data_IF_064019563085
#
_entry.id   IF_064019563085
#
_cell.length_a   1.000
_cell.length_b   1.000
_cell.length_c   1.000
_cell.angle_alpha   90.00
_cell.angle_beta   90.00
_cell.angle_gamma   90.00
#
_symmetry.space_group_name_H-M   'P 1'
#
loop_
_entity.id
_entity.type
_entity.pdbx_description
1 polymer ?
#
# COMPACT_ATOMS: atom_id res chain seq x y z
N UNK A 1 2.28 2.63 -9.22
CA UNK A 1 1.30 3.33 -9.70
C UNK A 1 0.80 4.53 -10.57
N UNK A 2 0.29 4.47 -11.73
CA UNK A 2 0.51 5.38 -12.84
C UNK A 2 -1.08 6.61 -12.20
N UNK A 3 -0.71 8.09 -12.58
CA UNK A 3 -1.85 8.33 -12.71
C UNK A 3 -3.39 8.03 -13.38
N UNK A 4 -3.16 6.86 -14.05
CA UNK A 4 -4.47 6.19 -14.43
C UNK A 4 -5.33 5.02 -13.56
N UNK A 5 -4.28 5.06 -12.50
CA UNK A 5 -3.99 4.29 -11.38
C UNK A 5 -4.72 4.98 -10.03
N UNK A 6 -4.29 6.10 -9.66
CA UNK A 6 -4.73 7.52 -8.73
C UNK A 6 -4.89 8.33 -9.45
N UNK A 7 -6.27 9.09 -9.31
CA UNK A 7 -6.07 10.54 -9.78
C UNK A 7 -7.39 10.64 -9.52
N UNK A 8 -7.70 12.32 -9.53
CA UNK A 8 -8.88 12.70 -9.39
C UNK A 8 -9.81 12.55 -10.01
N UNK A 9 -11.54 12.43 -9.30
CA UNK A 9 -12.36 12.30 -10.76
C UNK A 9 -12.38 10.52 -10.59
N UNK A 10 -12.09 9.72 -10.02
CA UNK A 10 -12.71 8.45 -9.75
C UNK A 10 -11.76 7.64 -8.82
N UNK A 11 -12.98 6.98 -8.29
CA UNK A 11 -11.67 5.69 -7.09
C UNK A 11 -11.60 4.93 -7.47
N UNK A 12 -10.54 4.03 -7.16
CA UNK A 12 -10.09 2.79 -7.65
C UNK A 12 -11.09 1.60 -7.30
N UNK A 13 -11.34 0.58 -8.34
CA UNK A 13 -12.44 -0.58 -7.80
C UNK A 13 -11.91 -1.50 -6.79
N UNK A 14 -10.20 -1.53 -7.57
CA UNK A 14 -9.49 -3.10 -6.70
C UNK A 14 -8.19 -2.14 -5.72
N UNK A 15 -7.47 -3.53 -5.06
CA UNK A 15 -6.00 -2.76 -4.15
C UNK A 15 -5.26 -3.73 -5.45
N UNK A 16 -5.61 -4.32 -6.59
CA UNK A 16 -4.78 -5.17 -7.49
C UNK A 16 -3.74 -4.49 -7.70
N UNK A 17 -2.34 -4.41 -7.81
CA UNK A 17 -1.51 -4.10 -9.00
C UNK A 17 -1.39 -4.48 -10.65
N UNK A 18 -1.49 -3.44 -11.52
CA UNK A 18 -1.79 -3.57 -12.62
C UNK A 18 -1.02 -5.08 -13.74
N UNK A 19 -1.55 -5.57 -14.28
CA UNK A 19 -1.28 -6.38 -15.39
C UNK A 19 -0.63 -7.76 -14.54
N UNK A 20 1.18 -7.96 -15.34
CA UNK A 20 1.49 -9.02 -14.75
C UNK A 20 2.81 -8.86 -13.85
N UNK A 21 2.97 -7.53 -13.17
CA UNK A 21 3.29 -6.84 -11.84
C UNK A 21 3.20 -8.12 -10.28
N UNK A 22 2.14 -8.40 -10.42
CA UNK A 22 2.33 -9.54 -9.38
C UNK A 22 2.83 -10.45 -9.11
N UNK A 23 2.94 -11.10 -10.75
CA UNK A 23 3.56 -12.16 -11.01
C UNK A 23 5.45 -12.26 -11.16
N UNK A 24 5.39 -10.97 -11.70
CA UNK A 24 6.72 -10.51 -12.32
C UNK A 24 7.71 -10.51 -10.77
N UNK A 25 6.72 -9.90 -9.18
CA UNK A 25 7.20 -9.52 -8.31
C UNK A 25 7.77 -11.10 -7.89
N UNK A 26 6.83 -11.83 -7.84
CA UNK A 26 6.68 -13.52 -7.33
C UNK A 26 7.98 -14.24 -7.86
N UNK A 27 8.16 -13.85 -9.49
CA UNK A 27 9.17 -14.85 -10.00
C UNK A 27 10.32 -14.50 -9.94
N UNK A 28 10.37 -12.79 -9.29
CA UNK A 28 11.73 -12.60 -9.57
C UNK A 28 12.12 -12.30 -7.77
N UNK A 29 11.43 -12.66 -6.34
CA UNK A 29 11.69 -13.24 -5.28
C UNK A 29 11.85 -14.54 -5.31
N UNK A 30 11.11 -15.45 -6.26
CA UNK A 30 11.55 -17.00 -6.10
C UNK A 30 13.07 -17.06 -6.46
N UNK A 31 13.64 -16.51 -7.90
CA UNK A 31 14.92 -16.54 -8.19
C UNK A 31 15.38 -15.90 -7.78
N UNK A 32 15.67 -14.68 -6.85
CA UNK A 32 16.76 -13.65 -6.46
C UNK A 32 15.74 -13.72 -4.88
N UNK A 33 16.09 -14.38 -3.74
CA UNK A 33 15.43 -14.01 -2.33
C UNK A 33 16.14 -13.16 -1.87
N UNK A 34 16.90 -12.51 -2.10
CA UNK A 34 17.46 -11.41 -2.03
C UNK A 34 17.49 -9.86 -2.54
N UNK A 35 16.54 -10.14 -3.08
CA UNK A 35 15.65 -8.60 -4.23
C UNK A 35 15.11 -7.77 -3.63
N UNK A 36 15.72 -6.23 -3.39
CA UNK A 36 15.09 -5.42 -2.87
C UNK A 36 13.60 -4.85 -4.03
N UNK A 37 12.68 -4.98 -3.16
CA UNK A 37 11.60 -4.32 -4.06
C UNK A 37 11.63 -2.87 -3.64
N UNK A 38 11.57 -1.94 -4.86
CA UNK A 38 10.96 -0.59 -4.17
C UNK A 38 9.48 -0.46 -4.80
N UNK A 39 8.47 0.22 -4.09
CA UNK A 39 7.44 0.49 -4.32
C UNK A 39 6.78 1.91 -4.46
N UNK A 40 6.03 2.41 -5.06
CA UNK A 40 5.72 3.84 -5.58
C UNK A 40 4.09 3.80 -5.86
N UNK A 41 3.42 4.11 -4.49
CA UNK A 41 1.99 4.24 -4.74
C UNK A 41 1.27 5.50 -3.48
N UNK A 42 0.18 6.34 -4.18
CA UNK A 42 -0.19 7.24 -2.50
C UNK A 42 -1.47 6.32 -1.92
N UNK A 43 -1.50 5.10 -2.17
CA UNK A 43 -2.18 4.30 -1.02
C UNK A 43 -1.71 2.88 -0.98
N UNK A 44 -2.66 2.23 0.10
CA UNK A 44 -2.19 0.48 -0.07
C UNK A 44 -2.72 -0.23 -1.04
N UNK A 45 -2.05 -1.17 -1.50
CA UNK A 45 -1.89 -1.94 -2.39
C UNK A 45 -2.00 -3.52 -2.20
N UNK A 46 -2.64 -4.32 -3.03
CA UNK A 46 -2.54 -5.68 -2.67
C UNK A 46 -0.89 -5.92 -2.80
N UNK A 47 -0.07 -6.58 -1.99
CA UNK A 47 1.21 -7.26 -1.54
C UNK A 47 1.00 -8.52 -1.52
N UNK A 48 0.73 -9.37 -2.42
CA UNK A 48 0.74 -10.75 -2.43
C UNK A 48 2.59 -11.56 -2.00
N UNK A 49 3.52 -10.86 -2.41
CA UNK A 49 4.81 -11.58 -2.57
C UNK A 49 5.48 -10.64 -1.37
N UNK A 50 4.90 -10.06 -0.56
CA UNK A 50 5.56 -8.68 0.57
C UNK A 50 5.93 -9.69 1.53
N UNK A 51 5.46 -10.42 1.87
CA UNK A 51 5.69 -11.89 2.83
C UNK A 51 7.37 -12.57 2.82
N UNK A 52 6.88 -12.33 1.57
CA UNK A 52 8.55 -13.12 0.67
C UNK A 52 10.18 -12.17 0.52
N UNK A 53 9.78 -10.71 0.29
CA UNK A 53 10.55 -9.73 0.05
C UNK A 53 11.18 -9.73 1.69
N UNK A 54 12.75 -10.14 1.69
CA UNK A 54 13.39 -9.69 2.93
C UNK A 54 13.45 -8.08 2.75
N UNK A 55 13.42 -7.41 1.91
CA UNK A 55 13.99 -6.00 1.87
C UNK A 55 12.49 -5.14 1.44
N UNK A 56 11.90 -4.50 1.95
CA UNK A 56 10.56 -3.84 0.67
C UNK A 56 10.95 -2.13 1.06
N UNK A 57 10.74 -1.55 0.14
CA UNK A 57 10.79 0.03 0.69
C UNK A 57 9.99 0.60 -0.51
N UNK A 58 9.08 1.46 0.77
CA UNK A 58 7.68 2.38 -0.03
C UNK A 58 8.17 3.57 -0.20
N UNK A 59 8.01 4.02 -1.27
CA UNK A 59 8.56 5.29 -1.74
C UNK A 59 7.66 6.65 -2.43
N UNK A 60 6.61 5.94 -1.91
CA UNK A 60 5.25 6.90 -2.49
C UNK A 60 5.33 7.82 -3.45
N UNK A 61 5.11 9.18 -3.82
CA UNK A 61 4.98 9.99 -4.65
C UNK A 61 5.56 11.09 -4.52
N UNK A 62 7.03 10.86 -4.67
CA UNK A 62 8.30 11.85 -3.74
C UNK A 62 8.29 13.05 -5.03
N UNK A 63 7.63 13.12 -6.10
CA UNK A 63 8.08 13.98 -6.96
C UNK A 63 9.16 14.14 -7.70
N UNK A 64 10.19 15.57 -8.27
CA UNK A 64 10.63 15.61 -9.12
C UNK A 64 12.02 14.55 -8.70
N UNK A 65 12.38 14.66 -7.53
CA UNK A 65 13.91 14.22 -6.44
C UNK A 65 13.76 12.65 -6.28
N UNK A 66 12.63 11.97 -6.76
CA UNK A 66 12.29 10.19 -6.54
C UNK A 66 13.51 9.50 -6.39
N UNK A 67 14.16 9.55 -7.61
CA UNK A 67 14.95 8.96 -7.67
C UNK A 67 16.70 8.78 -7.40
N UNK A 68 16.69 10.19 -6.90
CA UNK A 68 17.88 10.47 -5.92
C UNK A 68 17.28 10.60 -4.44
N UNK A 69 16.51 10.47 -4.21
CA UNK A 69 16.23 10.40 -2.75
C UNK A 69 15.99 8.32 -2.00
N UNK A 70 15.15 8.11 -3.42
CA UNK A 70 15.17 6.55 -3.51
C UNK A 70 17.01 6.01 -3.38
N UNK A 71 17.70 6.52 -4.14
CA UNK A 71 19.15 5.88 -4.28
C UNK A 71 19.70 6.54 -3.23
N UNK A 72 19.81 7.81 -2.09
CA UNK A 72 20.40 8.00 -0.88
C UNK A 72 20.70 6.91 0.13
N UNK A 73 19.01 6.48 0.14
CA UNK A 73 18.46 5.63 1.38
C UNK A 73 18.71 4.34 0.93
N UNK A 74 19.15 3.78 -0.39
CA UNK A 74 19.48 2.58 -1.14
C UNK A 74 21.03 1.96 -0.22
N UNK A 75 21.51 3.24 -0.84
CA UNK A 75 22.94 3.53 -0.89
C UNK A 75 23.72 3.81 0.40
N UNK A 76 22.73 4.14 1.81
CA UNK A 76 23.26 4.57 2.63
C UNK A 76 23.58 5.88 3.08
N UNK A 77 22.97 6.72 2.05
CA UNK A 77 23.72 8.08 2.29
C UNK A 77 22.52 8.41 3.30
N UNK A 78 21.49 8.45 2.99
CA UNK A 78 20.57 8.65 4.45
C UNK A 78 19.81 7.60 5.10
N UNK A 79 19.85 7.55 6.18
CA UNK A 79 19.11 6.23 7.21
C UNK A 79 17.25 6.60 7.17
N UNK A 80 16.56 5.21 6.42
CA UNK A 80 15.08 5.92 6.10
C UNK A 80 14.54 5.65 7.54
N UNK A 81 13.66 6.78 8.09
CA UNK A 81 13.02 7.44 9.29
C UNK A 81 11.82 7.57 8.51
N UNK A 82 10.78 7.22 7.76
CA UNK A 82 10.00 7.49 7.21
C UNK A 82 8.71 6.70 8.71
N UNK A 83 7.59 7.39 8.54
CA UNK A 83 6.77 6.11 9.40
C UNK A 83 4.78 6.19 8.46
N UNK A 84 4.89 5.11 8.42
CA UNK A 84 3.34 5.14 7.62
C UNK A 84 2.11 5.43 8.18
N UNK A 85 1.66 6.63 7.35
CA UNK A 85 0.87 7.44 8.16
C UNK A 85 -0.67 6.89 7.56
N UNK A 86 -0.57 5.43 7.05
CA UNK A 86 -1.79 4.61 6.34
C UNK A 86 -1.91 2.87 7.25
N UNK A 87 -2.26 2.53 7.37
CA UNK A 87 -2.50 0.82 7.79
C UNK A 87 -2.56 0.41 6.54
N UNK A 88 -2.16 -0.52 6.17
CA UNK A 88 -2.13 -1.39 4.73
C UNK A 88 -2.25 -3.03 5.23
N UNK A 89 -3.63 -3.04 5.14
CA UNK A 89 -4.55 -4.27 4.97
C UNK A 89 -4.09 -5.16 4.25
N UNK A 90 -3.81 -7.14 4.63
CA UNK A 90 -3.27 -7.61 3.62
C UNK A 90 -4.86 -8.14 2.56
N UNK A 91 -5.76 -7.49 2.62
CA UNK A 91 -6.77 -7.36 1.19
C UNK A 91 -8.04 -6.43 1.76
N UNK A 92 -8.25 -5.94 0.34
CA UNK A 92 -9.43 -5.00 0.67
C UNK A 92 -10.50 -5.33 1.63
N UNK A 93 -10.98 -6.68 1.23
CA UNK A 93 -11.95 -7.01 2.36
C UNK A 93 -11.93 -6.84 3.96
N UNK A 94 -10.58 -6.47 4.61
CA UNK A 94 -10.07 -6.18 5.27
C UNK A 94 -10.71 -4.80 6.23
N UNK A 95 -10.58 -3.96 5.32
CA UNK A 95 -10.69 -2.56 5.15
C UNK A 95 -12.35 -2.41 6.15
N UNK A 96 -12.64 -1.19 6.55
CA UNK A 96 -13.45 -0.95 7.57
C UNK A 96 -14.94 -0.55 6.68
N UNK A 97 -13.89 0.07 5.92
CA UNK A 97 -14.97 0.84 5.16
C UNK A 97 -15.68 -0.42 3.52
N UNK A 98 -14.99 -1.46 3.64
CA UNK A 98 -15.18 -2.30 2.23
C UNK A 98 -16.62 -2.65 1.92
N UNK A 99 -17.49 -2.59 2.88
CA UNK A 99 -19.03 -2.87 2.42
C UNK A 99 -19.68 -1.19 1.99
N UNK A 100 -19.34 -0.40 2.20
CA UNK A 100 -20.02 1.22 1.73
C UNK A 100 -18.97 2.40 1.33
N UNK A 101 -17.92 1.61 0.79
CA UNK A 101 -16.96 2.60 -0.39
C UNK A 101 -17.60 2.79 -1.16
N UNK A 102 -18.45 3.58 -1.49
CA UNK A 102 -19.47 4.07 -2.42
C UNK A 102 -20.56 4.83 -2.72
N UNK A 103 -20.98 5.75 -3.69
CA UNK A 103 -21.96 6.23 -3.53
C UNK A 103 -23.26 5.43 -4.10
N UNK A 104 -24.17 4.57 -2.99
CA UNK A 104 -25.27 4.07 -3.63
C UNK A 104 -26.78 4.92 -3.33
N UNK A 105 -27.30 4.80 -4.23
CA UNK A 105 -28.25 6.47 -4.25
C UNK A 105 -28.15 7.69 -3.68
N UNK A 106 -26.89 8.19 -3.77
CA UNK A 106 -26.31 9.25 -3.61
C UNK A 106 -26.13 9.98 -2.38
N UNK A 107 -26.17 8.74 -1.86
CA UNK A 107 -25.07 8.71 -0.20
C UNK A 107 -23.93 7.19 0.08
N UNK A 108 -23.16 8.04 1.11
CA UNK A 108 -22.62 7.06 1.54
C UNK A 108 -22.60 6.76 3.23
N UNK A 109 -22.59 5.70 3.46
CA UNK A 109 -22.78 5.49 5.08
C UNK A 109 -21.68 5.16 5.76
N UNK A 110 -20.96 6.10 6.60
CA UNK A 110 -19.96 5.63 7.38
C UNK A 110 -20.02 5.24 8.63
N UNK A 111 -20.47 3.60 8.13
CA UNK A 111 -20.69 2.79 9.51
C UNK A 111 -19.73 2.43 10.17
N UNK A 112 -18.35 2.26 9.96
CA UNK A 112 -17.04 1.60 10.99
C UNK A 112 -17.35 3.13 11.93
N UNK A 113 -18.36 4.44 11.61
CA UNK A 113 -18.08 5.28 12.61
C UNK A 113 -16.62 5.80 13.12
N UNK A 114 -16.18 5.74 14.23
CA UNK A 114 -15.12 6.12 14.58
C UNK A 114 -13.93 5.72 14.77
N UNK A 115 -14.20 4.11 14.06
CA UNK A 115 -13.05 3.25 13.60
C UNK A 115 -12.21 3.00 12.69
N UNK A 116 -12.11 4.23 12.58
CA UNK A 116 -11.33 4.44 11.17
C UNK A 116 -9.32 4.22 10.96
N UNK A 117 -8.91 3.23 10.01
CA UNK A 117 -7.60 3.05 9.73
C UNK A 117 -7.17 2.09 11.01
N UNK A 118 -6.01 2.33 12.02
CA UNK A 118 -5.24 1.79 12.51
C UNK A 118 -6.57 1.63 14.28
N UNK A 119 -7.31 2.62 14.19
CA UNK A 119 -8.50 2.49 15.70
C UNK A 119 -9.58 0.59 15.45
N UNK A 120 -9.57 0.83 14.16
CA UNK A 120 -10.49 -0.67 13.57
C UNK A 120 -9.88 -2.09 13.75
N UNK A 121 -8.47 -2.00 13.32
CA UNK A 121 -7.44 -3.09 13.20
C UNK A 121 -7.11 -3.77 14.94
N UNK A 122 -7.26 -2.33 15.48
CA UNK A 122 -6.64 -2.75 17.23
C UNK A 122 -7.89 -3.32 17.74
N UNK A 123 -9.23 -2.40 17.23
CA UNK A 123 -10.94 -2.73 17.78
C UNK A 123 -11.06 -4.18 18.25
N UNK A 124 -10.77 -4.85 16.62
CA UNK A 124 -11.22 -6.08 16.03
C UNK A 124 -10.49 -7.18 16.27
N UNK A 125 -9.39 -6.71 16.81
CA UNK A 125 -8.02 -7.62 16.88
C UNK A 125 -7.59 -8.21 15.28
N UNK A 126 -7.36 -7.74 14.64
CA UNK A 126 -6.90 -8.11 13.06
C UNK A 126 -5.53 -7.52 12.65
N UNK A 127 -4.74 -8.65 12.27
CA UNK A 127 -3.83 -8.13 12.04
C UNK A 127 -3.11 -7.29 10.17
N UNK A 128 -2.44 -6.55 10.02
CA UNK A 128 -2.25 -5.84 8.97
C UNK A 128 -0.91 -6.47 8.57
N UNK A 129 -0.94 -6.37 7.33
CA UNK A 129 0.89 -6.37 6.81
C UNK A 129 1.44 -5.08 6.95
N UNK A 130 1.23 -4.19 7.03
CA UNK A 130 2.24 -2.99 7.94
C UNK A 130 1.22 -2.24 8.89
N UNK A 131 1.39 -1.65 10.12
CA UNK A 131 0.65 -1.01 10.72
C UNK A 131 0.89 0.15 10.74
N UNK A 132 -0.08 1.23 11.31
CA UNK A 132 0.26 2.51 11.38
C UNK A 132 1.67 3.05 12.21
N UNK A 133 2.23 3.75 11.98
CA UNK A 133 3.61 4.57 12.90
C UNK A 133 4.59 3.36 11.99
#
# INVERSE_FOLDING_TARGET
MTRDQESEGFDRTHMDLPGSLPRLASAVLAAVPDAIVVTQSGTPFNMIWAERAKTHVHAWLAGNETGNGIADVLFGATCPSGKLPLSFPHCMQDTPTFLNFGSERGRVIYGEDIYVGYRYYEKVERDVLYPFG
#
